data_IF_054921325271
#
_entry.id   IF_054921325271
#
_cell.length_a   1.000
_cell.length_b   1.000
_cell.length_c   1.000
_cell.angle_alpha   90.00
_cell.angle_beta   90.00
_cell.angle_gamma   90.00
#
_symmetry.space_group_name_H-M   'P 1'
#
loop_
_entity.id
_entity.type
_entity.pdbx_description
1 polymer ?
#
# COMPACT_ATOMS: atom_id res chain seq x y z
N UNK A 1 -19.54 16.41 4.57
CA UNK A 1 -18.77 16.07 3.01
C UNK A 1 -17.62 17.11 2.46
N UNK A 2 -16.89 17.77 3.68
CA UNK A 2 -16.02 19.14 3.10
C UNK A 2 -14.32 18.57 3.86
N UNK A 3 -14.36 17.41 4.06
CA UNK A 3 -12.89 16.97 4.19
C UNK A 3 -12.03 17.47 3.41
N UNK A 4 -10.77 17.91 4.38
CA UNK A 4 -9.70 17.93 3.19
C UNK A 4 -8.52 16.87 3.08
N UNK A 5 -7.52 16.57 2.53
CA UNK A 5 -7.15 15.10 2.65
C UNK A 5 -5.99 15.04 4.37
N UNK A 6 -5.81 16.23 4.76
CA UNK A 6 -5.21 16.02 6.11
C UNK A 6 -6.40 15.74 7.48
N UNK A 7 -7.61 16.21 6.90
CA UNK A 7 -8.41 15.68 8.06
C UNK A 7 -8.88 13.95 7.59
N UNK A 8 -8.98 13.51 6.20
CA UNK A 8 -9.07 12.17 6.35
C UNK A 8 -7.84 11.28 6.93
N UNK A 9 -6.34 11.80 6.51
CA UNK A 9 -5.37 11.20 7.32
C UNK A 9 -5.54 10.79 9.03
N UNK A 10 -5.83 12.26 9.40
CA UNK A 10 -6.39 11.98 10.75
C UNK A 10 -7.37 11.35 11.22
N UNK A 11 -8.63 10.92 10.68
CA UNK A 11 -9.43 10.22 10.70
C UNK A 11 -8.43 8.39 10.74
N UNK A 12 -7.48 8.36 10.07
CA UNK A 12 -6.97 7.12 9.49
C UNK A 12 -7.10 6.67 8.53
N UNK A 13 -7.42 7.27 7.14
CA UNK A 13 -7.41 7.11 6.10
C UNK A 13 -6.22 7.58 5.08
N UNK A 14 -5.37 6.65 4.84
CA UNK A 14 -4.21 6.71 4.20
C UNK A 14 -4.01 6.56 3.05
N UNK A 15 -3.54 7.02 2.11
CA UNK A 15 -3.25 6.89 0.41
C UNK A 15 -1.94 6.21 0.00
N UNK A 16 -2.03 5.39 -0.60
CA UNK A 16 -0.59 4.96 -1.69
C UNK A 16 -1.15 5.28 -2.89
N UNK A 17 -0.76 6.45 -3.31
CA UNK A 17 -0.61 6.56 -4.75
C UNK A 17 -0.50 6.39 -5.98
N UNK A 18 -0.88 5.72 -7.65
CA UNK A 18 -0.06 5.47 -8.06
C UNK A 18 1.32 6.22 -8.44
N UNK A 19 2.31 5.49 -8.70
CA UNK A 19 3.57 6.36 -9.38
C UNK A 19 4.36 6.22 -7.77
N UNK A 20 4.31 5.67 -6.98
CA UNK A 20 5.18 5.70 -5.54
C UNK A 20 5.23 6.55 -4.82
N UNK A 21 5.20 7.92 -5.33
CA UNK A 21 5.23 9.23 -4.64
C UNK A 21 6.57 9.68 -3.71
N UNK A 22 7.44 8.62 -3.77
CA UNK A 22 8.68 9.15 -2.87
C UNK A 22 9.56 10.30 -2.85
N UNK A 23 10.21 11.02 -1.66
CA UNK A 23 10.93 12.05 -1.75
C UNK A 23 12.04 11.80 -2.16
N UNK A 24 12.77 12.06 -3.76
CA UNK A 24 13.65 11.14 -3.97
C UNK A 24 15.06 11.78 -3.54
N UNK A 25 15.43 12.71 -3.28
CA UNK A 25 16.62 13.30 -2.46
C UNK A 25 16.35 12.95 -0.47
N UNK A 26 15.38 12.41 -0.31
CA UNK A 26 15.13 12.04 1.24
C UNK A 26 15.75 10.46 1.14
N UNK A 27 16.66 10.08 2.45
CA UNK A 27 16.50 8.80 2.53
C UNK A 27 15.65 7.90 2.70
N UNK A 28 15.42 6.46 2.27
CA UNK A 28 14.61 5.30 2.45
C UNK A 28 14.07 5.84 3.98
N UNK A 29 14.83 5.80 5.22
CA UNK A 29 14.70 5.97 6.46
C UNK A 29 13.79 7.04 6.46
N UNK A 30 14.18 8.30 6.24
CA UNK A 30 13.84 9.78 6.46
C UNK A 30 12.47 9.58 5.57
N UNK A 31 12.26 9.12 4.29
CA UNK A 31 10.99 8.86 3.81
C UNK A 31 9.93 8.22 4.29
N UNK A 32 10.28 6.96 5.04
CA UNK A 32 9.32 6.25 5.87
C UNK A 32 9.00 7.29 7.41
N UNK A 33 9.97 8.03 7.99
CA UNK A 33 9.69 8.68 9.22
C UNK A 33 8.58 9.60 9.09
N UNK A 34 8.79 10.40 7.88
CA UNK A 34 7.77 11.18 7.04
C UNK A 34 6.20 11.01 7.02
N UNK A 35 6.13 9.23 7.20
CA UNK A 35 4.59 9.10 7.38
C UNK A 35 4.09 9.35 9.37
N UNK A 36 4.51 9.60 10.05
CA UNK A 36 4.60 9.92 11.19
C UNK A 36 4.16 11.31 11.51
N UNK A 37 4.10 12.24 10.58
CA UNK A 37 4.34 13.94 10.74
C UNK A 37 2.94 14.30 11.54
N UNK A 38 2.05 13.56 11.23
CA UNK A 38 0.23 13.76 11.85
C UNK A 38 0.48 13.40 12.83
N UNK A 39 1.07 12.59 13.85
CA UNK A 39 1.78 11.77 15.22
C UNK A 39 2.55 12.45 15.93
N UNK A 40 2.11 12.81 17.12
CA UNK A 40 3.13 13.60 17.76
C UNK A 40 4.13 12.47 18.63
N UNK A 41 4.92 12.04 17.74
CA UNK A 41 5.69 10.60 19.02
C UNK A 41 6.68 11.13 19.39
N UNK A 42 7.28 10.72 20.27
CA UNK A 42 8.86 10.86 20.47
C UNK A 42 9.69 10.03 20.13
N UNK A 43 11.27 10.73 20.05
CA UNK A 43 12.23 9.65 18.78
C UNK A 43 12.18 8.49 19.41
N UNK A 44 12.11 7.72 20.63
CA UNK A 44 12.20 6.75 20.92
C UNK A 44 10.50 5.92 20.47
N UNK A 45 9.44 6.62 20.18
CA UNK A 45 8.04 6.16 20.00
C UNK A 45 8.29 6.10 18.00
N UNK A 46 9.00 7.14 17.24
CA UNK A 46 9.57 7.00 15.97
C UNK A 46 10.70 5.64 15.55
N UNK A 47 11.26 5.59 16.68
CA UNK A 47 11.94 4.38 16.09
C UNK A 47 11.83 3.14 16.36
N UNK A 48 10.71 2.73 17.41
CA UNK A 48 10.09 1.63 17.50
C UNK A 48 9.21 1.15 16.70
N UNK A 49 7.85 2.27 15.48
CA UNK A 49 7.60 2.01 15.00
C UNK A 49 8.14 2.01 13.56
N UNK A 50 9.56 2.55 13.49
CA UNK A 50 10.31 2.46 12.08
C UNK A 50 10.85 0.97 12.65
N UNK A 51 11.74 0.28 13.54
CA UNK A 51 11.94 -0.82 13.77
C UNK A 51 10.90 -2.18 13.06
N UNK A 52 9.36 -1.94 13.71
CA UNK A 52 7.93 -2.12 13.30
C UNK A 52 7.95 -3.02 11.60
N UNK A 53 8.36 -0.99 10.95
CA UNK A 53 8.49 -1.67 9.31
C UNK A 53 9.37 -2.24 8.82
N UNK A 54 10.69 -1.99 9.54
CA UNK A 54 11.51 -2.49 9.17
C UNK A 54 11.61 -4.40 9.10
N UNK A 55 10.37 -4.82 10.16
CA UNK A 55 10.27 -6.50 10.36
C UNK A 55 9.57 -6.63 9.08
N UNK A 56 8.53 -6.25 8.82
CA UNK A 56 7.74 -6.34 7.07
C UNK A 56 8.97 -5.93 5.52
N UNK A 57 9.20 -4.78 6.07
CA UNK A 57 10.43 -4.07 4.96
C UNK A 57 11.62 -4.40 5.37
N UNK A 58 12.11 -5.96 5.27
CA UNK A 58 13.66 -6.01 5.37
C UNK A 58 14.48 -5.33 4.79
N UNK A 59 14.18 -5.26 3.48
CA UNK A 59 15.18 -4.46 2.09
C UNK A 59 15.35 -2.92 2.25
N UNK A 60 14.05 -2.22 3.56
CA UNK A 60 14.26 -0.89 3.69
C UNK A 60 14.96 -0.75 4.80
N UNK A 61 15.12 -1.46 5.35
CA UNK A 61 16.12 -1.31 7.00
C UNK A 61 17.97 -2.06 6.37
N UNK A 62 17.80 -2.55 5.03
CA UNK A 62 19.55 -2.65 4.44
C UNK A 62 20.06 -1.58 3.93
N UNK A 63 18.91 -0.41 2.96
CA UNK A 63 18.75 0.77 2.02
C UNK A 63 18.58 1.83 3.25
N UNK A 64 18.62 1.63 4.34
CA UNK A 64 17.38 2.78 5.16
C UNK A 64 18.49 4.13 4.80
N UNK A 65 19.98 4.37 4.81
CA UNK A 65 20.44 5.50 4.35
C UNK A 65 20.83 6.06 2.41
N UNK A 66 20.43 4.83 1.84
CA UNK A 66 20.48 5.46 0.71
C UNK A 66 19.19 6.05 0.48
N UNK A 67 19.56 7.27 -0.72
CA UNK A 67 18.67 8.14 -1.02
C UNK A 67 17.36 7.53 -2.03
N UNK A 68 16.06 7.65 -1.66
CA UNK A 68 15.19 6.77 -2.39
C UNK A 68 14.78 7.03 -4.02
N UNK A 69 15.44 7.88 -4.56
CA UNK A 69 15.29 8.52 -5.99
C UNK A 69 16.53 7.50 -6.79
N UNK A 70 17.41 6.43 -6.09
CA UNK A 70 18.35 5.26 -6.23
C UNK A 70 18.30 4.23 -5.62
N UNK A 71 16.60 3.91 -5.51
CA UNK A 71 16.13 2.67 -5.20
C UNK A 71 15.44 2.07 -6.06
N UNK A 72 15.31 1.05 -6.07
CA UNK A 72 14.36 0.18 -7.03
C UNK A 72 13.20 0.46 -7.32
N UNK A 73 12.54 0.42 -8.44
CA UNK A 73 10.82 0.19 -8.03
C UNK A 73 9.71 -0.25 -7.29
N UNK A 74 10.52 -1.46 -7.06
CA UNK A 74 9.65 -2.40 -5.49
C UNK A 74 10.29 -1.34 -4.73
N UNK A 75 11.18 -1.44 -4.38
CA UNK A 75 11.93 -0.50 -3.15
C UNK A 75 11.05 1.09 -2.67
N UNK A 76 10.73 1.57 -3.90
CA UNK A 76 9.90 2.71 -3.40
C UNK A 76 8.64 2.98 -3.55
N UNK A 77 8.49 1.67 -3.96
CA UNK A 77 7.09 0.93 -3.71
C UNK A 77 6.44 0.33 -2.20
N UNK A 78 7.25 0.15 -1.66
CA UNK A 78 7.92 -0.80 0.03
C UNK A 78 8.37 0.54 0.66
N UNK A 79 8.80 1.84 0.18
CA UNK A 79 8.72 2.79 0.76
C UNK A 79 7.38 3.64 0.94
N UNK A 80 6.41 3.74 -0.08
CA UNK A 80 5.47 4.44 0.04
C UNK A 80 4.10 3.83 0.86
N UNK A 81 4.40 1.94 0.96
CA UNK A 81 3.94 1.68 1.69
C UNK A 81 4.38 2.07 3.23
N UNK A 82 4.98 1.64 3.31
CA UNK A 82 5.62 1.61 5.46
C UNK A 82 5.40 3.52 5.36
N UNK A 83 5.71 3.80 4.56
CA UNK A 83 5.35 5.44 4.95
C UNK A 83 3.86 5.68 5.02
N UNK A 84 2.99 4.88 4.56
CA UNK A 84 1.49 5.08 4.85
C UNK A 84 1.30 4.32 6.37
N UNK A 85 2.12 3.52 6.57
CA UNK A 85 1.65 2.83 7.70
C UNK A 85 2.33 3.28 8.89
N UNK A 86 3.69 4.26 8.69
CA UNK A 86 3.87 5.31 10.20
C UNK A 86 2.57 6.21 10.45
N UNK A 87 1.85 6.44 9.91
CA UNK A 87 0.47 7.10 10.02
C UNK A 87 -0.39 6.34 10.89
N UNK A 88 -0.07 5.09 11.42
CA UNK A 88 -1.14 4.38 11.92
C UNK A 88 -2.51 4.18 11.44
N UNK A 89 -3.00 4.06 10.05
CA UNK A 89 -3.74 4.20 9.20
C UNK A 89 -5.19 2.74 10.19
N UNK A 90 -6.46 3.45 9.93
CA UNK A 90 -7.17 2.45 9.93
C UNK A 90 -7.92 1.61 8.51
N UNK A 91 -7.09 2.35 7.62
CA UNK A 91 -7.82 2.06 5.96
C UNK A 91 -6.34 2.35 5.70
N UNK A 92 -6.35 1.55 4.49
CA UNK A 92 -4.97 2.09 3.70
C UNK A 92 -5.90 1.94 2.23
N UNK A 93 -5.33 3.02 1.25
CA UNK A 93 -6.11 3.06 0.23
C UNK A 93 -4.72 2.67 -0.73
N UNK A 94 -4.68 1.95 -1.59
CA UNK A 94 -3.63 1.50 -2.67
C UNK A 94 -3.72 1.54 -4.20
N UNK A 95 -3.36 2.46 -4.66
CA UNK A 95 -3.17 2.90 -6.11
C UNK A 95 -2.78 2.20 -6.88
N UNK A 96 -2.96 1.15 -7.74
CA UNK A 96 -2.40 0.57 -8.99
C UNK A 96 -0.69 -0.24 -8.12
N UNK A 97 -0.65 -0.69 -7.07
CA UNK A 97 0.30 -0.91 -6.22
C UNK A 97 1.52 -1.78 -7.09
N UNK A 98 1.02 -2.85 -8.08
CA UNK A 98 1.61 -3.43 -9.05
C UNK A 98 2.20 -3.02 -10.38
N UNK A 99 1.87 -1.87 -10.76
CA UNK A 99 2.23 -1.28 -11.97
C UNK A 99 3.67 -0.97 -11.87
N UNK A 100 4.03 -1.71 -13.12
CA UNK A 100 5.86 -1.80 -13.45
C UNK A 100 6.80 -2.45 -12.74
N UNK A 101 6.03 -3.10 -11.81
CA UNK A 101 6.75 -3.94 -11.61
C UNK A 101 7.78 -5.91 -11.79
N UNK A 102 8.02 -6.04 -11.24
CA UNK A 102 8.12 -7.13 -12.01
C UNK A 102 7.89 -8.31 -10.85
N UNK A 103 7.09 -9.55 -11.49
CA UNK A 103 5.91 -10.41 -10.63
C UNK A 103 6.65 -10.88 -9.52
N UNK A 104 7.53 -10.90 -9.34
CA UNK A 104 8.15 -11.64 -7.74
C UNK A 104 8.58 -10.40 -7.11
N UNK A 105 8.13 -9.38 -7.29
CA UNK A 105 8.12 -8.04 -6.13
C UNK A 105 6.62 -7.77 -6.41
N UNK A 106 5.76 -7.73 -7.26
CA UNK A 106 4.27 -7.51 -7.06
C UNK A 106 3.72 -8.67 -5.73
N UNK A 107 4.13 -10.23 -6.26
CA UNK A 107 4.07 -11.34 -5.08
C UNK A 107 4.68 -10.62 -3.72
N UNK A 108 5.72 -10.40 -3.88
CA UNK A 108 6.41 -9.80 -2.31
C UNK A 108 5.44 -8.19 -1.60
N UNK A 109 4.82 -8.06 -2.40
CA UNK A 109 4.49 -6.35 -2.10
C UNK A 109 2.78 -7.34 -1.52
N UNK A 110 2.33 -7.67 -2.32
CA UNK A 110 1.02 -8.46 -1.73
C UNK A 110 0.95 -9.04 -0.28
N UNK A 111 2.13 -10.04 -0.48
CA UNK A 111 2.26 -10.96 0.91
C UNK A 111 2.26 -10.07 1.98
N UNK A 112 3.12 -9.01 1.68
CA UNK A 112 3.00 -7.71 3.08
C UNK A 112 1.72 -7.13 3.40
N UNK A 113 1.02 -6.34 2.30
CA UNK A 113 0.17 -6.04 2.21
C UNK A 113 -1.24 -6.79 3.35
N UNK A 114 -0.67 -8.28 2.65
CA UNK A 114 -2.11 -9.31 3.42
C UNK A 114 -1.67 -9.59 5.27
N UNK A 115 -0.26 -9.32 5.31
CA UNK A 115 0.05 -9.26 6.25
C UNK A 115 -0.19 -8.35 7.11
N UNK A 116 -0.17 -7.10 6.60
CA UNK A 116 -0.85 -6.06 7.81
C UNK A 116 -2.40 -5.87 8.28
N UNK A 117 -3.02 -6.60 6.89
CA UNK A 117 -4.78 -6.79 7.12
C UNK A 117 -4.67 -7.52 8.24
N UNK A 118 -3.93 -8.98 8.12
CA UNK A 118 -4.26 -9.77 9.10
C UNK A 118 -3.76 -9.39 10.64
N UNK A 119 -2.26 -8.79 10.34
CA UNK A 119 -1.92 -8.88 12.03
C UNK A 119 -2.04 -7.30 12.24
N UNK A 120 -1.99 -6.09 11.85
CA UNK A 120 -2.33 -5.19 11.90
C UNK A 120 -3.83 -4.53 11.99
N UNK A 121 -4.88 -5.38 11.76
CA UNK A 121 -6.09 -5.34 11.28
C UNK A 121 -6.65 -3.46 10.56
N UNK A 122 -5.59 -3.34 10.07
CA UNK A 122 -5.59 -2.49 8.79
C UNK A 122 -6.64 -3.02 7.46
N UNK A 123 -7.98 -2.04 7.32
CA UNK A 123 -8.76 -2.34 6.34
C UNK A 123 -7.85 -1.70 4.85
N UNK A 124 -7.95 -2.51 4.00
CA UNK A 124 -7.21 -2.63 2.36
C UNK A 124 -8.77 -1.81 1.46
N UNK A 125 -8.45 -0.67 1.01
CA UNK A 125 -9.15 -0.65 -0.58
C UNK A 125 -7.86 -0.94 -1.64
N UNK A 126 -8.43 -1.56 -2.49
CA UNK A 126 -7.01 -2.07 -3.67
C UNK A 126 -7.92 -1.47 -4.85
N UNK A 127 -7.02 -0.42 -5.54
CA UNK A 127 -7.51 -0.23 -6.95
C UNK A 127 -6.89 -1.15 -8.19
N UNK A 128 -6.82 -1.69 -8.68
CA UNK A 128 -5.78 -2.44 -9.89
C UNK A 128 -6.71 -2.89 -11.09
N UNK A 129 -5.59 -2.51 -11.75
CA UNK A 129 -5.86 -2.88 -12.96
C UNK A 129 -6.18 -4.37 -13.59
N UNK A 130 -4.88 -5.46 -13.19
CA UNK A 130 -4.98 -6.49 -12.92
C UNK A 130 -6.03 -7.73 -12.18
N UNK A 131 -7.04 -7.74 -12.31
CA UNK A 131 -7.90 -8.14 -12.25
C UNK A 131 -7.73 -9.93 -11.34
N UNK A 132 -6.71 -10.70 -11.56
CA UNK A 132 -6.52 -11.76 -11.10
C UNK A 132 -5.85 -11.29 -9.84
N UNK A 133 -4.68 -10.54 -10.07
CA UNK A 133 -3.94 -10.22 -8.83
C UNK A 133 -4.81 -9.73 -7.87
N UNK A 134 -5.77 -7.92 -8.54
CA UNK A 134 -6.55 -8.04 -7.31
C UNK A 134 -7.72 -8.73 -6.62
N UNK A 135 -8.17 -9.80 -7.16
CA UNK A 135 -8.98 -10.70 -6.58
C UNK A 135 -8.60 -11.91 -5.90
N UNK A 136 -6.92 -12.52 -6.40
CA UNK A 136 -6.38 -13.19 -5.23
C UNK A 136 -6.14 -12.65 -4.45
N UNK A 137 -6.17 -11.33 -3.61
CA UNK A 137 -5.49 -10.45 -2.61
C UNK A 137 -6.53 -9.69 -2.06
N UNK A 138 -7.99 -10.49 -2.34
CA UNK A 138 -9.37 -9.82 -1.74
C UNK A 138 -10.14 -10.73 -1.51
N UNK A 139 -11.09 -9.93 0.00
CA UNK A 139 -11.84 -10.61 0.28
C UNK A 139 -13.31 -10.69 -0.57
N UNK A 140 -13.52 -9.93 -1.10
CA UNK A 140 -14.70 -8.92 -2.02
C UNK A 140 -14.14 -7.90 -2.88
N UNK A 141 -14.71 -7.89 -4.16
CA UNK A 141 -14.09 -7.24 -5.33
C UNK A 141 -15.42 -6.43 -5.94
N UNK A 142 -15.27 -5.49 -6.59
CA UNK A 142 -15.71 -4.60 -7.62
C UNK A 142 -14.99 -4.54 -9.13
N UNK A 143 -16.07 -4.84 -10.05
CA UNK A 143 -15.46 -5.16 -11.54
C UNK A 143 -15.89 -3.49 -12.18
N UNK A 144 -15.12 -2.52 -12.45
CA UNK A 144 -15.56 -1.30 -13.06
C UNK A 144 -15.01 -1.25 -14.45
N UNK A 145 -16.51 -0.65 -15.15
CA UNK A 145 -15.83 -0.16 -16.81
C UNK A 145 -16.58 0.16 -16.80
N UNK A 146 -16.17 1.41 -17.94
CA UNK A 146 -16.23 2.80 -18.06
C UNK A 146 -17.34 3.95 -16.91
N UNK A 147 -16.72 3.55 -15.67
CA UNK A 147 -17.30 4.27 -14.61
C UNK A 147 -18.53 3.78 -14.02
N UNK A 148 -19.23 2.58 -14.36
CA UNK A 148 -20.24 2.02 -13.67
C UNK A 148 -19.88 0.24 -12.64
N UNK A 149 -20.27 0.59 -11.88
CA UNK A 149 -19.80 -1.12 -11.43
C UNK A 149 -21.00 -2.49 -12.60
N UNK A 150 -20.12 -3.14 -13.18
CA UNK A 150 -20.51 -4.08 -13.71
C UNK A 150 -20.83 -5.27 -12.72
N UNK A 151 -20.11 -5.73 -11.94
CA UNK A 151 -20.00 -7.12 -11.06
C UNK A 151 -19.58 -6.80 -9.83
N UNK A 152 -20.16 -7.36 -8.69
CA UNK A 152 -19.51 -7.40 -7.21
C UNK A 152 -19.87 -8.46 -6.53
N UNK A 153 -19.13 -8.95 -5.43
CA UNK A 153 -19.41 -9.90 -4.53
C UNK A 153 -17.81 -10.29 -4.01
N UNK A 154 -17.93 -11.72 -3.54
CA UNK A 154 -16.85 -12.39 -2.73
C UNK A 154 -16.05 -12.54 -4.38
N UNK A 155 -14.21 -12.54 -3.63
CA UNK A 155 -13.03 -12.45 -4.47
C UNK A 155 -13.16 -13.99 -5.21
N UNK A 156 -13.22 -14.82 -4.37
CA UNK A 156 -13.76 -16.35 -4.80
C UNK A 156 -14.51 -16.77 -5.82
N UNK A 157 -15.49 -16.36 -5.91
CA UNK A 157 -17.34 -16.11 -6.41
C UNK A 157 -16.71 -15.52 -8.13
N UNK A 158 -16.12 -13.74 -7.93
CA UNK A 158 -15.46 -13.33 -9.21
C UNK A 158 -14.57 -14.04 -9.81
N UNK A 159 -13.47 -15.12 -9.30
CA UNK A 159 -12.46 -15.61 -9.95
C UNK A 159 -12.90 -16.58 -10.89
N UNK A 160 -14.17 -17.35 -10.64
CA UNK A 160 -14.74 -18.17 -11.14
C UNK A 160 -15.68 -18.34 -12.21
N UNK A 161 -16.18 -16.64 -12.45
CA UNK A 161 -16.84 -16.08 -13.07
C UNK A 161 -16.51 -16.41 -14.67
N UNK A 162 -17.03 -16.53 -15.80
CA UNK A 162 -16.71 -16.75 -17.08
C UNK A 162 -16.80 -14.80 -17.51
N UNK A 163 -17.69 -14.63 -16.97
CA UNK A 163 -17.31 -12.86 -17.66
C UNK A 163 -16.41 -11.94 -16.99
N UNK A 164 -15.60 -12.25 -15.79
CA UNK A 164 -14.44 -11.59 -15.54
C UNK A 164 -13.19 -12.06 -15.92
N UNK A 165 -13.22 -13.48 -16.77
CA UNK A 165 -12.33 -14.10 -17.46
C UNK A 165 -12.01 -13.23 -18.57
N UNK A 166 -13.30 -12.47 -19.21
CA UNK A 166 -13.38 -12.23 -20.31
C UNK A 166 -12.48 -10.40 -20.53
N UNK A 167 -12.50 -10.04 -19.29
CA UNK A 167 -11.67 -8.87 -18.87
C UNK A 167 -10.23 -9.29 -18.84
N UNK A 168 -9.67 -10.28 -19.17
CA UNK A 168 -8.24 -10.41 -18.87
C UNK A 168 -7.35 -10.21 -20.53
#
# INVERSE_FOLDING_TARGET
EKLNPSDMVNLGLVQVLEGRRCFGHLTVEENVISGAYTRKLSKSEINSELERMYNYFQRLKERRKSQAGFTSGGEQQMIAVARAMMAKPKMLLLDEPSMGLAPQLVEEIFVIVKELNDKEGVSILLAEQNTNIALRNSDYGYIIETGQVMLDGSAKSLLNDDKVKEFY
#
